data_IF_492838522885
#
_entry.id   IF_492838522885
#
_cell.length_a   1.000
_cell.length_b   1.000
_cell.length_c   1.000
_cell.angle_alpha   90.00
_cell.angle_beta   90.00
_cell.angle_gamma   90.00
#
_symmetry.space_group_name_H-M   'P 1'
#
loop_
_entity.id
_entity.type
_entity.pdbx_description
1 polymer ?
#
# COMPACT_ATOMS: atom_id res chain seq x y z
N UNK A 1 -47.57 77.18 25.04
CA UNK A 1 -47.81 76.12 26.41
C UNK A 1 -46.38 75.28 26.31
N UNK A 2 -45.52 75.46 27.02
CA UNK A 2 -44.23 74.64 27.52
C UNK A 2 -43.81 73.63 28.29
N UNK A 3 -44.06 72.50 27.40
CA UNK A 3 -44.21 70.79 28.08
C UNK A 3 -42.38 70.76 28.18
N UNK A 4 -42.01 71.12 30.24
CA UNK A 4 -41.17 70.02 30.32
C UNK A 4 -40.87 68.48 30.02
N UNK A 5 -40.17 68.11 29.54
CA UNK A 5 -39.21 67.20 29.69
C UNK A 5 -38.13 66.51 30.74
N UNK A 6 -38.89 65.85 31.21
CA UNK A 6 -38.43 64.83 32.15
C UNK A 6 -37.51 63.58 31.82
N UNK A 7 -36.09 63.99 32.36
CA UNK A 7 -35.31 62.96 32.14
C UNK A 7 -35.34 61.92 33.28
N UNK A 8 -35.48 60.46 32.73
CA UNK A 8 -35.48 59.20 33.84
C UNK A 8 -33.99 58.87 33.55
N UNK A 9 -33.60 58.82 34.86
CA UNK A 9 -31.87 58.06 34.62
C UNK A 9 -32.21 56.71 35.67
N UNK A 10 -31.67 56.02 34.40
CA UNK A 10 -31.66 54.62 34.50
C UNK A 10 -30.13 53.85 35.33
N UNK A 11 -30.87 53.31 36.21
CA UNK A 11 -29.65 53.24 37.38
C UNK A 11 -28.71 51.59 37.01
N UNK A 12 -27.93 51.56 36.69
CA UNK A 12 -27.23 50.35 35.93
C UNK A 12 -26.48 49.55 37.34
N UNK A 13 -27.53 48.20 37.30
CA UNK A 13 -26.81 47.56 38.33
C UNK A 13 -25.63 46.52 37.87
N UNK A 14 -24.29 46.59 38.63
CA UNK A 14 -23.39 46.10 37.65
C UNK A 14 -22.91 44.88 38.77
N UNK A 15 -23.29 43.59 38.58
CA UNK A 15 -23.10 42.31 38.71
C UNK A 15 -21.28 42.48 39.01
N UNK A 16 -20.91 42.42 40.47
CA UNK A 16 -19.72 41.63 40.53
C UNK A 16 -19.29 40.40 39.88
N UNK A 17 -18.72 40.02 38.90
CA UNK A 17 -18.30 38.93 38.82
C UNK A 17 -17.40 39.09 40.17
N UNK A 18 -17.73 37.68 40.79
CA UNK A 18 -16.86 36.56 41.76
C UNK A 18 -15.82 36.43 41.14
N UNK A 19 -14.38 36.76 40.81
CA UNK A 19 -13.47 36.00 40.66
C UNK A 19 -12.90 34.77 41.98
N UNK A 20 -13.16 33.85 41.65
CA UNK A 20 -12.02 33.17 43.13
C UNK A 20 -11.24 32.74 42.07
N UNK A 21 -9.52 33.00 42.97
CA UNK A 21 -8.56 33.07 42.89
C UNK A 21 -8.64 31.42 42.89
N UNK A 22 -7.85 30.65 42.23
CA UNK A 22 -7.53 28.97 42.01
C UNK A 22 -6.88 28.99 43.37
N UNK A 23 -6.58 27.96 44.18
CA UNK A 23 -5.94 27.83 45.38
C UNK A 23 -4.62 26.98 45.00
N UNK A 24 -3.50 27.02 45.52
CA UNK A 24 -2.69 26.79 45.15
C UNK A 24 -2.83 24.98 45.36
N UNK A 25 -3.33 24.63 46.17
CA UNK A 25 -3.45 23.07 46.32
C UNK A 25 -4.19 22.41 45.21
N UNK A 26 -5.15 23.47 44.47
CA UNK A 26 -6.29 22.92 43.68
C UNK A 26 -6.01 22.79 42.14
N UNK A 27 -4.75 23.59 41.90
CA UNK A 27 -3.44 23.47 41.11
C UNK A 27 -2.70 22.41 40.93
N UNK A 28 -2.47 21.83 42.27
CA UNK A 28 -1.91 20.55 42.18
C UNK A 28 -2.50 19.79 42.32
N UNK A 29 -3.76 19.23 42.86
CA UNK A 29 -4.82 18.56 42.84
C UNK A 29 -4.98 18.32 41.38
N UNK A 30 -5.23 19.16 39.95
CA UNK A 30 -5.38 19.31 38.96
C UNK A 30 -4.36 18.60 37.86
N UNK A 31 -3.34 19.38 38.33
CA UNK A 31 -1.75 18.96 37.63
C UNK A 31 -1.66 17.32 37.57
N UNK A 32 -1.97 16.88 39.49
CA UNK A 32 -1.85 15.22 39.70
C UNK A 32 -2.78 14.59 38.43
N UNK A 33 -4.35 14.98 38.61
CA UNK A 33 -4.86 14.28 37.93
C UNK A 33 -4.75 14.12 36.16
N UNK A 34 -4.37 15.36 36.08
CA UNK A 34 -3.92 15.41 34.43
C UNK A 34 -2.87 14.31 34.18
N UNK A 35 -1.82 14.55 35.03
CA UNK A 35 -0.57 13.35 35.10
C UNK A 35 -1.04 11.67 34.97
N UNK A 36 -2.17 11.83 35.60
CA UNK A 36 -3.12 10.28 35.53
C UNK A 36 -3.61 9.87 34.28
N UNK A 37 -4.35 10.95 33.93
CA UNK A 37 -5.63 10.62 32.62
C UNK A 37 -4.29 10.57 31.19
N UNK A 38 -3.13 11.45 31.72
CA UNK A 38 -2.28 11.46 30.36
C UNK A 38 -1.40 10.16 30.37
N UNK A 39 -1.12 9.53 31.37
CA UNK A 39 -0.48 8.15 31.83
C UNK A 39 -1.62 6.90 30.60
N UNK A 40 -2.27 6.70 31.14
CA UNK A 40 -3.88 6.03 30.45
C UNK A 40 -3.74 6.51 29.45
N UNK A 41 -3.58 7.66 28.53
CA UNK A 41 -4.30 7.52 27.06
C UNK A 41 -2.92 7.30 26.05
N UNK A 42 -1.21 7.84 26.40
CA UNK A 42 -0.86 7.64 25.67
C UNK A 42 -0.36 6.27 24.92
N UNK A 43 -0.41 5.04 25.62
CA UNK A 43 -0.16 4.02 24.85
C UNK A 43 -1.30 3.78 24.21
N UNK A 44 -2.66 4.34 23.86
CA UNK A 44 -3.59 4.14 22.91
C UNK A 44 -3.52 4.59 21.75
N UNK A 45 -2.67 6.09 22.14
CA UNK A 45 -2.03 6.91 21.03
C UNK A 45 -1.09 6.27 20.13
N UNK A 46 -0.04 5.50 20.80
CA UNK A 46 1.10 4.95 19.93
C UNK A 46 0.54 3.80 19.56
N UNK A 47 -0.28 3.24 19.84
CA UNK A 47 -0.73 1.82 19.27
C UNK A 47 -1.15 2.25 17.93
N UNK A 48 -2.44 2.98 18.22
CA UNK A 48 -2.84 3.85 16.90
C UNK A 48 -2.37 3.87 15.88
N UNK A 49 -1.13 4.58 16.25
CA UNK A 49 0.02 5.35 14.95
C UNK A 49 0.68 4.29 14.64
N UNK A 50 1.05 3.04 15.41
CA UNK A 50 1.79 1.73 14.51
C UNK A 50 1.39 1.01 13.93
N UNK A 51 -0.40 1.19 14.38
CA UNK A 51 -1.31 0.76 13.14
C UNK A 51 -1.35 1.21 11.40
N UNK A 52 -1.62 2.39 11.22
CA UNK A 52 -1.41 3.23 10.97
C UNK A 52 -0.37 3.02 9.95
N UNK A 53 0.95 2.88 10.14
CA UNK A 53 2.44 2.89 9.27
C UNK A 53 1.80 1.48 8.55
N UNK A 54 1.76 0.79 9.78
CA UNK A 54 1.92 -1.16 9.12
C UNK A 54 0.91 -0.88 7.81
N UNK A 55 -0.14 -0.60 7.95
CA UNK A 55 -1.68 -0.27 6.46
C UNK A 55 -0.91 0.22 5.75
N UNK A 56 0.20 1.44 5.80
CA UNK A 56 0.37 2.52 4.39
C UNK A 56 1.43 1.36 4.24
N UNK A 57 2.74 1.06 4.20
CA UNK A 57 3.27 -0.07 4.21
C UNK A 57 2.88 -0.79 3.22
N UNK A 58 2.03 -2.33 3.84
CA UNK A 58 1.08 -2.76 3.13
C UNK A 58 0.77 -2.28 1.97
N UNK A 59 -0.09 -1.07 1.95
CA UNK A 59 -0.63 -0.90 0.90
C UNK A 59 0.11 -0.43 -0.78
N UNK A 60 1.29 0.62 0.40
CA UNK A 60 2.44 0.32 -0.84
C UNK A 60 3.06 -0.04 -1.27
N UNK A 61 3.48 -1.60 -0.60
CA UNK A 61 4.21 -2.74 -1.12
C UNK A 61 3.01 -3.55 -2.57
N UNK A 62 1.87 -3.80 -1.54
CA UNK A 62 0.66 -4.04 -2.55
C UNK A 62 0.76 -3.32 -4.36
N UNK A 63 0.57 -2.17 -3.98
CA UNK A 63 0.63 -1.62 -5.22
C UNK A 63 2.17 -1.64 -5.61
N UNK A 64 3.25 -1.81 -5.22
CA UNK A 64 4.19 -1.86 -6.07
C UNK A 64 4.58 -3.47 -7.16
N UNK A 65 3.65 -4.63 -5.98
CA UNK A 65 3.81 -5.47 -6.54
C UNK A 65 2.84 -5.70 -7.64
N UNK A 66 1.36 -5.23 -7.52
CA UNK A 66 0.57 -4.72 -8.82
C UNK A 66 0.93 -4.22 -9.64
N UNK A 67 1.99 -3.10 -10.14
CA UNK A 67 2.62 -2.57 -10.79
C UNK A 67 3.82 -3.21 -11.70
N UNK A 68 4.38 -3.86 -10.81
CA UNK A 68 5.27 -5.37 -11.25
C UNK A 68 5.33 -6.34 -11.91
N UNK A 69 3.26 -6.80 -10.96
CA UNK A 69 2.87 -7.85 -12.12
C UNK A 69 1.96 -7.75 -13.55
N UNK A 70 1.35 -5.94 -13.16
CA UNK A 70 1.06 -5.95 -14.58
C UNK A 70 2.05 -5.59 -15.64
N UNK A 71 3.50 -4.93 -15.54
CA UNK A 71 4.31 -4.77 -16.22
C UNK A 71 4.99 -6.38 -16.91
N UNK A 72 4.94 -7.39 -16.32
CA UNK A 72 5.41 -9.00 -16.70
C UNK A 72 3.97 -9.36 -17.63
N UNK A 73 2.58 -8.90 -17.00
CA UNK A 73 1.38 -9.53 -18.06
C UNK A 73 1.36 -8.84 -19.26
N UNK A 74 1.66 -7.37 -18.88
CA UNK A 74 1.50 -6.61 -20.45
C UNK A 74 2.86 -6.70 -21.43
N UNK A 75 3.69 -7.30 -20.99
CA UNK A 75 4.87 -8.24 -21.40
C UNK A 75 4.48 -9.16 -22.58
N UNK A 76 4.35 -10.26 -21.50
CA UNK A 76 3.49 -12.01 -22.32
C UNK A 76 2.33 -11.53 -22.60
N UNK A 77 1.56 -10.44 -22.95
CA UNK A 77 0.41 -10.77 -23.64
C UNK A 77 0.32 -10.00 -25.44
N UNK A 78 -0.35 -11.27 -25.70
CA UNK A 78 -0.60 -10.42 -27.46
C UNK A 78 -1.71 -9.75 -27.75
N UNK A 79 -1.86 -8.06 -28.39
CA UNK A 79 -2.37 -7.32 -28.57
C UNK A 79 -3.12 -7.74 -29.80
N UNK A 80 -4.20 -7.21 -30.72
CA UNK A 80 -4.38 -7.67 -31.23
C UNK A 80 -4.16 -7.06 -32.88
N UNK A 81 -3.38 -6.01 -32.53
CA UNK A 81 -2.92 -5.45 -33.89
C UNK A 81 -1.31 -5.85 -34.03
N UNK A 82 -0.40 -6.89 -33.39
CA UNK A 82 0.72 -7.27 -33.33
C UNK A 82 0.90 -8.16 -34.81
N UNK A 83 1.75 -8.19 -35.61
CA UNK A 83 2.00 -8.89 -36.59
C UNK A 83 2.74 -10.30 -36.23
N UNK A 84 3.05 -11.21 -37.00
CA UNK A 84 3.20 -12.38 -36.79
C UNK A 84 4.66 -12.61 -36.36
N UNK A 85 5.84 -11.73 -36.62
CA UNK A 85 7.07 -11.69 -36.32
C UNK A 85 6.86 -11.15 -34.71
N UNK A 86 5.78 -10.41 -34.18
CA UNK A 86 5.55 -10.03 -32.97
C UNK A 86 5.61 -10.80 -31.89
N UNK A 87 4.19 -11.43 -32.26
CA UNK A 87 3.33 -12.43 -31.55
C UNK A 87 4.49 -13.74 -31.16
N UNK A 88 5.32 -14.18 -32.57
CA UNK A 88 6.35 -14.84 -32.27
C UNK A 88 7.55 -14.48 -31.17
N UNK A 89 7.75 -13.29 -31.21
CA UNK A 89 8.49 -13.07 -30.06
C UNK A 89 8.17 -12.43 -28.75
N UNK A 90 7.01 -12.46 -28.83
CA UNK A 90 6.41 -12.10 -27.28
C UNK A 90 6.24 -13.82 -26.70
N UNK A 91 5.54 -14.65 -27.23
CA UNK A 91 5.87 -16.10 -27.40
C UNK A 91 7.31 -16.80 -26.80
N UNK A 92 8.07 -16.24 -26.92
CA UNK A 92 9.50 -16.52 -27.02
C UNK A 92 9.76 -15.93 -25.98
N UNK A 93 9.46 -15.11 -25.30
CA UNK A 93 10.01 -13.95 -24.37
C UNK A 93 9.35 -14.57 -22.74
N UNK A 94 7.78 -15.22 -23.25
CA UNK A 94 7.07 -16.46 -22.09
C UNK A 94 7.78 -17.32 -22.07
N UNK A 95 8.23 -18.20 -22.87
CA UNK A 95 9.15 -19.31 -23.04
C UNK A 95 10.12 -19.44 -22.57
N UNK A 96 11.02 -18.20 -22.58
CA UNK A 96 12.36 -18.16 -22.28
C UNK A 96 12.52 -17.52 -20.38
N UNK A 97 10.85 -16.79 -19.77
CA UNK A 97 10.86 -16.78 -18.57
C UNK A 97 11.60 -15.25 -18.33
N UNK A 98 11.50 -14.73 -19.30
CA UNK A 98 12.14 -13.11 -19.58
C UNK A 98 11.02 -11.87 -20.31
N UNK A 99 11.53 -10.81 -19.49
CA UNK A 99 10.53 -9.63 -19.75
C UNK A 99 11.89 -8.37 -20.43
N UNK A 100 11.58 -7.92 -21.47
CA UNK A 100 12.73 -7.06 -21.88
C UNK A 100 12.29 -5.45 -21.26
N UNK A 101 13.73 -5.74 -20.59
CA UNK A 101 13.63 -3.70 -19.81
C UNK A 101 12.57 -3.49 -18.08
N UNK A 102 12.29 -4.87 -17.84
CA UNK A 102 11.68 -4.64 -16.39
C UNK A 102 12.96 -4.73 -15.71
N UNK A 103 12.55 -3.80 -14.96
CA UNK A 103 13.49 -2.80 -13.82
C UNK A 103 12.28 -3.23 -12.52
N UNK A 104 13.07 -3.94 -11.75
CA UNK A 104 12.50 -4.02 -9.99
C UNK A 104 13.01 -3.57 -9.28
N UNK A 105 12.03 -2.39 -8.68
CA UNK A 105 12.38 -2.02 -7.40
C UNK A 105 13.02 -2.57 -6.08
N UNK A 106 13.81 -1.83 -5.40
CA UNK A 106 14.65 -2.56 -4.38
C UNK A 106 13.59 -3.01 -3.35
N UNK A 107 14.00 -4.47 -2.98
CA UNK A 107 12.68 -5.55 -2.47
C UNK A 107 11.60 -5.93 -2.78
N UNK A 108 11.86 -5.86 -4.28
CA UNK A 108 10.46 -6.44 -4.94
C UNK A 108 11.62 -7.99 -5.60
N UNK A 109 10.69 -8.61 -5.99
CA UNK A 109 11.04 -10.42 -6.42
C UNK A 109 10.00 -10.92 -6.99
N UNK A 110 10.57 -11.07 -8.63
CA UNK A 110 10.06 -11.66 -9.86
C UNK A 110 9.82 -12.91 -9.64
N UNK A 111 9.26 -13.99 -9.86
CA UNK A 111 9.47 -15.74 -9.85
C UNK A 111 8.51 -15.65 -10.49
N UNK A 112 8.46 -16.79 -11.94
CA UNK A 112 7.63 -17.81 -11.98
C UNK A 112 7.81 -19.19 -12.49
N UNK A 113 6.86 -19.67 -12.00
CA UNK A 113 7.07 -21.36 -12.46
C UNK A 113 5.92 -21.72 -12.96
N UNK A 114 6.44 -22.94 -14.29
CA UNK A 114 5.96 -23.86 -15.14
C UNK A 114 4.71 -24.58 -14.83
N UNK A 115 3.58 -24.15 -15.25
CA UNK A 115 1.99 -25.47 -15.21
C UNK A 115 1.94 -25.70 -16.07
N UNK A 116 1.05 -26.48 -15.69
CA UNK A 116 0.18 -27.63 -17.03
C UNK A 116 -0.82 -26.41 -17.39
N UNK A 117 -1.79 -27.46 -18.40
CA UNK A 117 -2.80 -27.02 -19.33
C UNK A 117 -4.03 -26.74 -17.87
N UNK A 118 -3.92 -27.55 -16.91
CA UNK A 118 -5.33 -27.55 -15.85
C UNK A 118 -4.72 -26.86 -14.36
N UNK A 119 -3.42 -25.99 -14.64
CA UNK A 119 -2.80 -24.74 -13.70
C UNK A 119 -2.46 -25.83 -12.39
N UNK A 120 -1.90 -26.88 -12.54
CA UNK A 120 -1.32 -27.98 -11.63
C UNK A 120 0.14 -27.30 -11.98
N UNK A 121 0.94 -27.83 -10.63
CA UNK A 121 2.14 -27.71 -10.40
C UNK A 121 3.11 -28.45 -11.72
N UNK A 122 4.17 -28.52 -11.82
CA UNK A 122 4.87 -29.72 -13.16
C UNK A 122 5.90 -29.70 -12.07
N UNK A 123 5.67 -31.42 -12.04
CA UNK A 123 7.11 -32.05 -10.74
C UNK A 123 8.52 -31.70 -11.30
N UNK A 124 9.15 -30.99 -10.52
CA UNK A 124 10.63 -30.85 -10.84
C UNK A 124 11.04 -29.15 -11.42
N UNK A 125 10.05 -28.50 -11.55
CA UNK A 125 10.26 -27.06 -11.92
C UNK A 125 9.62 -26.39 -10.32
N UNK A 126 10.34 -25.45 -10.00
CA UNK A 126 10.67 -24.78 -8.92
C UNK A 126 10.38 -23.31 -9.65
N UNK A 127 10.27 -22.37 -8.93
CA UNK A 127 10.06 -21.18 -9.11
C UNK A 127 11.39 -20.38 -9.45
N UNK A 128 11.54 -19.75 -10.72
CA UNK A 128 13.05 -19.33 -10.93
C UNK A 128 12.44 -17.59 -11.31
N UNK A 129 13.53 -17.18 -11.17
CA UNK A 129 13.37 -15.65 -11.54
C UNK A 129 13.45 -14.44 -12.51
N UNK A 130 12.01 -13.87 -12.84
CA UNK A 130 11.64 -13.53 -13.98
C UNK A 130 12.90 -12.63 -14.50
N UNK A 131 13.80 -13.13 -15.38
CA UNK A 131 14.84 -11.96 -16.23
C UNK A 131 14.33 -10.93 -16.98
N UNK A 132 15.16 -9.72 -16.74
CA UNK A 132 15.00 -8.66 -17.39
C UNK A 132 16.19 -8.67 -18.65
N UNK A 133 16.73 -10.07 -19.35
CA UNK A 133 17.67 -10.13 -20.60
C UNK A 133 17.01 -11.43 -20.86
N UNK A 134 16.43 -11.48 -22.15
CA UNK A 134 15.95 -12.70 -22.73
C UNK A 134 16.97 -13.34 -23.57
N UNK A 135 17.39 -14.35 -23.32
CA UNK A 135 18.33 -15.08 -24.21
C UNK A 135 18.12 -15.62 -25.37
N UNK A 136 19.32 -15.44 -26.28
CA UNK A 136 19.10 -15.23 -27.76
C UNK A 136 18.40 -16.74 -28.33
N UNK A 137 19.01 -17.43 -27.61
CA UNK A 137 17.75 -19.15 -27.85
C UNK A 137 16.97 -19.26 -26.94
N UNK A 138 15.99 -19.32 -27.15
CA UNK A 138 14.83 -19.65 -26.57
C UNK A 138 14.20 -20.94 -27.06
N UNK A 139 14.01 -21.86 -25.78
CA UNK A 139 13.58 -23.27 -26.25
C UNK A 139 12.12 -23.21 -26.92
N UNK A 140 12.33 -24.07 -27.73
CA UNK A 140 11.46 -24.60 -28.75
C UNK A 140 10.09 -24.86 -28.08
N UNK A 141 9.49 -25.41 -27.24
CA UNK A 141 8.14 -25.51 -26.51
C UNK A 141 8.92 -25.01 -24.80
N UNK A 142 7.71 -24.04 -24.85
CA UNK A 142 7.11 -23.41 -23.73
C UNK A 142 5.77 -23.99 -22.49
N UNK A 143 5.77 -23.93 -21.70
CA UNK A 143 4.84 -24.33 -20.42
C UNK A 143 3.51 -23.70 -21.17
N UNK A 144 2.50 -24.61 -21.09
CA UNK A 144 0.86 -24.12 -21.86
C UNK A 144 0.75 -22.69 -20.61
N UNK A 145 1.12 -22.65 -19.38
CA UNK A 145 0.47 -21.77 -18.17
C UNK A 145 1.87 -21.30 -17.29
N UNK A 146 2.11 -20.02 -16.96
CA UNK A 146 3.10 -19.68 -15.90
C UNK A 146 2.21 -19.44 -14.78
N UNK A 147 2.75 -19.21 -13.55
CA UNK A 147 2.34 -18.76 -12.38
C UNK A 147 3.35 -18.01 -12.40
N UNK A 148 3.41 -16.89 -11.77
CA UNK A 148 4.28 -15.76 -11.89
C UNK A 148 3.62 -15.03 -10.10
N UNK A 149 4.51 -15.09 -9.28
CA UNK A 149 4.92 -14.37 -8.12
C UNK A 149 5.44 -13.37 -8.26
N UNK A 150 5.40 -12.08 -7.27
CA UNK A 150 5.83 -11.14 -7.05
C UNK A 150 5.50 -10.89 -5.91
N UNK A 151 6.49 -11.03 -4.77
CA UNK A 151 6.66 -10.18 -4.10
C UNK A 151 7.34 -9.27 -3.66
N UNK A 152 6.55 -7.94 -2.97
CA UNK A 152 7.14 -6.87 -2.95
C UNK A 152 7.75 -6.41 -1.17
N UNK A 153 8.42 -5.77 -0.65
CA UNK A 153 8.95 -5.40 0.89
C UNK A 153 9.39 -6.44 1.51
N UNK A 154 10.40 -6.50 2.86
CA UNK A 154 11.34 -7.18 3.53
C UNK A 154 10.67 -7.62 4.83
N UNK A 155 10.93 -8.82 5.58
CA UNK A 155 10.96 -9.46 6.34
C UNK A 155 9.03 -9.74 6.74
N UNK A 156 8.38 -9.50 7.53
CA UNK A 156 7.40 -9.82 8.30
C UNK A 156 5.91 -8.59 7.67
N UNK A 157 6.09 -7.75 6.69
CA UNK A 157 5.33 -6.92 6.12
C UNK A 157 5.37 -7.37 4.38
N UNK A 158 6.46 -8.43 4.08
CA UNK A 158 6.68 -8.48 2.51
C UNK A 158 4.84 -9.00 1.88
N UNK A 159 4.65 -8.63 0.94
CA UNK A 159 2.91 -8.96 0.06
C UNK A 159 3.81 -9.55 -0.62
N UNK A 160 3.27 -11.04 -1.18
CA UNK A 160 3.31 -11.71 -2.28
C UNK A 160 1.61 -11.66 -2.86
N UNK A 161 1.97 -11.60 -4.37
CA UNK A 161 1.11 -11.70 -5.28
C UNK A 161 1.66 -12.97 -6.24
N UNK A 162 0.29 -13.70 -6.60
CA UNK A 162 0.32 -14.81 -7.04
C UNK A 162 -0.54 -14.62 -8.53
N UNK A 163 -0.02 -14.86 -9.65
CA UNK A 163 -1.06 -14.81 -11.16
C UNK A 163 -0.98 -16.16 -12.11
N UNK A 164 -1.76 -16.67 -12.76
CA UNK A 164 -1.54 -17.29 -13.17
C UNK A 164 -1.85 -16.94 -14.91
N UNK A 165 -1.07 -17.28 -15.76
CA UNK A 165 -0.80 -16.76 -17.07
C UNK A 165 -1.01 -17.35 -17.99
N UNK A 166 -1.73 -17.58 -18.73
CA UNK A 166 -1.81 -18.92 -20.05
C UNK A 166 -0.87 -18.10 -21.25
N UNK A 167 -0.36 -18.84 -21.99
CA UNK A 167 0.41 -19.05 -22.96
C UNK A 167 -0.41 -17.97 -24.09
N UNK A 168 0.68 -17.07 -24.29
CA UNK A 168 -0.26 -16.03 -25.89
C UNK A 168 -0.36 -16.80 -26.79
N UNK A 169 -1.87 -15.82 -27.48
CA UNK A 169 -1.85 -16.34 -28.78
C UNK A 169 -1.64 -15.58 -30.13
#
# INVERSE_FOLDING_TARGET
>A
MSVKKARVKKSVCRTKAHVQGMTLVELLVAIALFGVLLAVLIPGITGLLGISRASEQQLSSTTVAQRVLEDIKGAWQTTPNMNFSQKTTVQAQFDANCVPGLSLPSGVTAQSQELDARAGTISGKNFVSVSSVCPATVPTSGPVMRRVQVTAGTGTEATTLILDMLEPQ
#
